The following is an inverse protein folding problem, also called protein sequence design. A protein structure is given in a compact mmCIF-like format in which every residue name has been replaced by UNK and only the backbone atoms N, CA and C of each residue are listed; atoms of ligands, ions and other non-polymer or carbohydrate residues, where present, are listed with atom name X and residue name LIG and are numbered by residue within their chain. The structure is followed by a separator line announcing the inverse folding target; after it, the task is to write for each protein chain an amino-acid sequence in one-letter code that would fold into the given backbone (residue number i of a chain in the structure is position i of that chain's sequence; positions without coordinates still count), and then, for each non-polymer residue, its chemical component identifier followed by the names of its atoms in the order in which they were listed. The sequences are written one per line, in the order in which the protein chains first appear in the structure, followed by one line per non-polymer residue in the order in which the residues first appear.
data_IF_786892275777
#
_entry.id   IF_786892275777
#
_cell.length_a   1.000
_cell.length_b   1.000
_cell.length_c   1.000
_cell.angle_alpha   90.00
_cell.angle_beta   90.00
_cell.angle_gamma   90.00
#
_symmetry.space_group_name_H-M   'P 1'
#
loop_
_entity.id
_entity.type
_entity.pdbx_description
1 polymer ?
#
# COMPACT_ATOMS: atom_id res chain seq x y z
N UNK A 1 -8.66 62.61 3.78
CA UNK A 1 -7.42 61.57 3.08
C UNK A 1 -8.34 61.20 2.27
N UNK A 2 -8.17 60.97 0.57
CA UNK A 2 -8.55 60.02 -0.22
C UNK A 2 -7.83 59.29 -0.63
N UNK A 3 -7.75 58.03 -0.03
CA UNK A 3 -7.11 56.61 -0.95
C UNK A 3 -7.38 56.04 -2.05
N UNK A 4 -6.88 56.98 -3.48
CA UNK A 4 -7.36 56.08 -4.59
C UNK A 4 -6.69 55.08 -5.34
N UNK A 5 -7.54 54.08 -4.76
CA UNK A 5 -7.55 52.78 -5.22
C UNK A 5 -7.13 52.88 -6.52
N UNK A 6 -6.11 52.68 -7.17
CA UNK A 6 -5.37 52.38 -8.93
C UNK A 6 -6.13 51.18 -9.22
N UNK A 7 -7.50 51.50 -9.42
CA UNK A 7 -7.64 50.33 -10.49
C UNK A 7 -7.03 49.80 -11.85
N UNK A 8 -6.30 48.87 -11.28
CA UNK A 8 -6.04 47.50 -12.44
C UNK A 8 -6.82 47.45 -13.53
N UNK A 9 -6.34 48.43 -14.55
CA UNK A 9 -7.00 48.00 -15.92
C UNK A 9 -6.56 46.86 -16.15
N UNK A 10 -7.28 45.94 -16.16
CA UNK A 10 -6.51 44.58 -17.26
C UNK A 10 -6.71 44.87 -18.49
N UNK A 11 -5.85 44.89 -19.03
CA UNK A 11 -5.42 44.96 -21.00
C UNK A 11 -4.94 43.30 -21.30
N UNK A 12 -6.08 43.24 -22.48
CA UNK A 12 -5.99 42.42 -22.71
C UNK A 12 -5.08 41.87 -24.06
N UNK A 13 -3.48 41.22 -23.54
CA UNK A 13 -2.60 40.94 -24.24
C UNK A 13 -2.20 39.89 -24.95
N UNK A 14 -2.19 39.64 -26.51
CA UNK A 14 -2.23 38.51 -26.65
C UNK A 14 -0.78 37.22 -26.33
N UNK A 15 -1.43 36.09 -25.89
CA UNK A 15 -0.50 35.66 -25.19
C UNK A 15 0.73 34.90 -26.08
N UNK A 16 2.17 35.03 -25.79
CA UNK A 16 3.21 34.81 -26.67
C UNK A 16 3.32 33.34 -26.83
N UNK A 17 3.52 33.34 -27.98
CA UNK A 17 3.43 31.54 -28.42
C UNK A 17 4.25 30.78 -27.72
N UNK A 18 5.58 31.06 -27.10
CA UNK A 18 6.21 30.36 -26.21
C UNK A 18 5.88 30.24 -24.90
N UNK A 19 4.84 30.77 -24.57
CA UNK A 19 4.01 30.61 -23.50
C UNK A 19 2.93 29.49 -23.36
N UNK A 20 2.32 29.62 -24.24
CA UNK A 20 1.32 28.38 -25.24
C UNK A 20 1.83 27.03 -25.01
N UNK A 21 3.32 27.10 -25.91
CA UNK A 21 4.09 25.89 -26.34
C UNK A 21 4.27 25.36 -24.65
N UNK A 22 4.81 26.56 -24.11
CA UNK A 22 5.44 25.92 -22.45
C UNK A 22 4.11 24.70 -21.62
N UNK A 23 2.57 26.06 -21.52
CA UNK A 23 1.69 25.50 -21.04
C UNK A 23 1.23 24.31 -21.61
N UNK A 24 1.14 24.12 -22.94
CA UNK A 24 0.72 22.70 -23.80
C UNK A 24 1.39 21.72 -23.64
N UNK A 25 2.64 21.83 -23.19
CA UNK A 25 3.55 20.87 -22.63
C UNK A 25 3.89 20.34 -21.51
N UNK A 26 3.46 21.44 -20.65
CA UNK A 26 3.45 21.25 -19.21
C UNK A 26 2.46 20.20 -18.41
N UNK A 27 2.83 19.53 -16.99
CA UNK A 27 1.90 18.79 -16.74
C UNK A 27 2.22 17.27 -16.60
N UNK A 28 3.24 16.87 -17.85
CA UNK A 28 2.91 15.69 -18.14
C UNK A 28 3.90 14.46 -16.68
N UNK A 29 4.33 15.66 -15.80
CA UNK A 29 4.92 15.11 -14.70
C UNK A 29 4.10 15.25 -13.49
N UNK A 30 3.19 15.96 -13.55
CA UNK A 30 2.12 16.12 -12.39
C UNK A 30 1.42 15.12 -12.48
N UNK A 31 0.73 14.94 -13.87
CA UNK A 31 -0.40 13.72 -14.41
C UNK A 31 0.47 12.17 -13.69
N UNK A 32 1.33 12.07 -14.11
CA UNK A 32 2.18 11.33 -13.57
C UNK A 32 2.27 10.31 -12.10
N UNK A 33 2.72 12.08 -11.33
CA UNK A 33 2.40 12.04 -10.15
C UNK A 33 1.26 11.68 -9.56
N UNK A 34 0.21 12.22 -9.92
CA UNK A 34 -1.04 11.91 -9.79
C UNK A 34 -1.38 10.34 -9.77
N UNK A 35 -1.50 9.75 -11.04
CA UNK A 35 -1.62 8.32 -11.04
C UNK A 35 -1.26 7.62 -10.09
N UNK A 36 0.58 8.16 -9.63
CA UNK A 36 1.13 7.22 -8.85
C UNK A 36 0.39 7.09 -7.59
N UNK A 37 0.29 8.50 -7.14
CA UNK A 37 -0.57 9.05 -5.60
C UNK A 37 -1.99 8.45 -5.59
N UNK A 38 -2.86 7.82 -6.79
CA UNK A 38 -3.93 7.41 -6.53
C UNK A 38 -3.67 5.79 -6.34
N UNK A 39 -3.04 4.87 -6.86
CA UNK A 39 -2.84 3.29 -7.08
C UNK A 39 -1.65 2.93 -5.95
N UNK A 40 -1.00 3.69 -5.62
CA UNK A 40 0.44 3.58 -4.65
C UNK A 40 0.38 2.51 -4.11
N UNK A 41 1.14 1.16 -4.49
CA UNK A 41 1.99 0.06 -3.30
C UNK A 41 2.20 0.53 -1.80
N UNK A 42 1.61 1.01 -1.36
CA UNK A 42 1.86 0.36 0.23
C UNK A 42 2.40 -0.44 1.34
N UNK A 43 3.29 -1.43 0.66
CA UNK A 43 3.98 -2.00 1.47
C UNK A 43 4.72 -1.53 2.64
N UNK A 44 4.50 -2.10 3.70
CA UNK A 44 5.86 -1.26 4.77
C UNK A 44 7.02 -2.02 4.89
N UNK A 45 7.96 -1.60 4.37
CA UNK A 45 9.56 -2.68 4.51
C UNK A 45 10.50 -1.58 5.04
N UNK A 46 11.26 -2.58 6.17
CA UNK A 46 12.60 -1.60 6.92
C UNK A 46 13.20 -1.55 5.99
N UNK A 47 13.40 -2.31 4.62
CA UNK A 47 14.43 -2.11 3.55
C UNK A 47 14.08 -0.71 2.61
N UNK A 48 15.11 0.05 2.82
CA UNK A 48 15.09 1.42 1.86
C UNK A 48 14.89 1.72 0.23
N UNK A 49 15.35 0.47 0.25
CA UNK A 49 15.82 -0.08 -1.75
C UNK A 49 14.36 -0.91 -1.79
N UNK A 50 13.54 -1.15 -1.24
CA UNK A 50 12.21 -1.89 -1.53
C UNK A 50 11.14 -0.53 -1.55
N UNK A 51 11.57 0.56 -1.41
CA UNK A 51 10.73 1.67 -1.92
C UNK A 51 11.00 2.02 -3.24
N UNK A 52 12.05 1.92 -3.68
CA UNK A 52 12.41 2.37 -4.92
C UNK A 52 11.99 1.07 -5.82
N UNK A 53 12.41 -0.16 -5.21
CA UNK A 53 11.57 -1.35 -6.40
C UNK A 53 9.84 -1.02 -6.32
N UNK A 54 9.03 -0.65 -5.63
CA UNK A 54 7.71 -0.32 -5.63
C UNK A 54 7.41 0.80 -6.93
N UNK A 55 8.02 1.63 -6.06
CA UNK A 55 7.97 2.86 -7.17
C UNK A 55 8.51 2.73 -8.78
N UNK A 56 9.47 1.89 -9.41
CA UNK A 56 9.75 1.47 -10.62
C UNK A 56 8.51 0.63 -10.81
N UNK A 57 8.22 -0.52 -9.89
CA UNK A 57 6.96 -1.10 -10.28
C UNK A 57 5.47 -0.60 -10.80
N UNK A 58 5.63 0.68 -9.75
CA UNK A 58 4.49 1.45 -10.13
C UNK A 58 4.35 1.92 -11.43
N UNK A 59 5.66 2.64 -11.64
CA UNK A 59 6.02 3.15 -12.83
C UNK A 59 5.88 2.72 -14.12
N UNK A 60 6.39 1.19 -13.94
CA UNK A 60 5.94 0.67 -15.03
C UNK A 60 4.68 0.17 -15.63
N UNK A 61 3.61 0.04 -14.47
CA UNK A 61 2.06 -0.29 -15.22
C UNK A 61 1.71 0.51 -15.62
N UNK A 62 1.86 1.94 -14.82
CA UNK A 62 1.31 3.26 -15.34
C UNK A 62 1.52 2.94 -16.63
N UNK A 63 2.59 3.17 -17.16
CA UNK A 63 3.44 3.22 -18.52
C UNK A 63 2.83 1.90 -19.33
N UNK A 64 2.72 0.85 -19.08
CA UNK A 64 1.90 0.12 -19.82
C UNK A 64 0.71 0.33 -19.72
N UNK A 65 0.30 0.36 -19.18
CA UNK A 65 -1.36 0.94 -19.42
C UNK A 65 -1.51 2.43 -20.26
N UNK A 66 -0.49 3.54 -20.43
CA UNK A 66 -0.71 4.45 -21.51
C UNK A 66 0.06 3.68 -22.78
N UNK A 67 0.81 2.67 -22.65
CA UNK A 67 1.39 2.27 -23.50
C UNK A 67 -0.48 1.42 -24.73
N UNK A 68 -0.88 0.84 -23.68
CA UNK A 68 -1.75 -0.14 -24.35
C UNK A 68 -3.06 1.11 -24.59
N UNK A 69 -3.68 2.23 -23.99
CA UNK A 69 -4.18 3.08 -24.69
C UNK A 69 -3.46 3.71 -26.02
N UNK A 70 -2.53 3.78 -26.19
CA UNK A 70 -2.04 4.32 -27.09
C UNK A 70 -2.11 3.02 -28.31
N UNK A 71 -1.92 1.95 -28.14
CA UNK A 71 -2.35 0.85 -29.35
C UNK A 71 -3.59 0.41 -29.78
N UNK A 72 -4.09 0.64 -28.84
CA UNK A 72 -6.09 0.29 -28.81
C UNK A 72 -6.42 0.97 -29.69
N UNK A 73 -6.19 2.74 -29.75
CA UNK A 73 -6.34 4.03 -30.44
C UNK A 73 -5.96 3.66 -32.09
N UNK A 74 -4.70 3.39 -32.20
CA UNK A 74 -4.06 3.08 -33.50
C UNK A 74 -4.93 2.01 -33.93
N UNK A 75 -5.47 1.02 -33.28
CA UNK A 75 -6.21 -0.43 -33.85
C UNK A 75 -7.86 0.01 -34.02
N UNK A 76 -7.94 1.57 -33.98
CA UNK A 76 -9.41 1.93 -34.10
C UNK A 76 -10.33 1.55 -32.97
N UNK A 77 -9.30 1.08 -32.00
CA UNK A 77 -10.88 0.35 -30.81
C UNK A 77 -11.15 1.58 -30.04
N UNK A 78 -12.77 1.84 -29.41
CA UNK A 78 -13.09 2.93 -29.27
C UNK A 78 -12.76 2.85 -27.26
N UNK A 79 -12.20 4.27 -27.14
CA UNK A 79 -11.63 4.77 -25.87
C UNK A 79 -12.23 3.92 -24.63
N UNK A 80 -13.92 4.03 -24.76
CA UNK A 80 -14.89 2.83 -24.14
C UNK A 80 -14.62 1.91 -23.42
N UNK A 81 -13.92 0.73 -24.36
CA UNK A 81 -13.74 -0.46 -24.32
C UNK A 81 -12.40 -0.61 -23.70
N UNK A 82 -11.65 0.54 -23.29
CA UNK A 82 -10.35 0.22 -22.43
C UNK A 82 -10.85 0.31 -21.04
N UNK A 83 -9.89 -0.55 -20.04
CA UNK A 83 -10.25 -0.81 -18.76
C UNK A 83 -9.80 0.87 -18.23
N UNK A 84 -10.13 1.05 -17.24
CA UNK A 84 -10.09 2.01 -16.07
C UNK A 84 -9.12 1.83 -15.22
N UNK A 85 -7.38 2.46 -14.82
CA UNK A 85 -6.16 2.32 -14.21
C UNK A 85 -6.44 1.38 -13.07
N UNK A 86 -6.96 1.14 -12.36
CA UNK A 86 -7.35 0.45 -11.39
C UNK A 86 -7.96 -1.43 -12.21
N UNK A 87 -8.36 -0.96 -13.27
CA UNK A 87 -9.20 -2.44 -13.31
C UNK A 87 -8.00 -3.14 -14.23
N UNK A 88 -7.16 -2.21 -15.03
CA UNK A 88 -6.07 -3.15 -15.84
C UNK A 88 -4.86 -3.43 -14.69
N UNK A 89 -4.93 -3.05 -13.41
CA UNK A 89 -4.34 -3.36 -12.34
C UNK A 89 -4.84 -4.99 -12.06
N UNK A 90 -6.07 -4.68 -11.99
CA UNK A 90 -6.64 -6.58 -11.66
C UNK A 90 -6.68 -7.19 -12.38
N UNK A 91 -6.80 -6.82 -14.13
CA UNK A 91 -6.65 -7.98 -14.69
C UNK A 91 -4.84 -8.21 -15.21
N UNK A 92 -4.27 -7.24 -15.03
CA UNK A 92 -2.76 -7.34 -15.05
C UNK A 92 -2.08 -8.23 -13.71
N UNK A 93 -2.56 -8.16 -12.18
CA UNK A 93 -2.89 -9.31 -11.50
C UNK A 93 -2.78 -10.41 -11.17
N UNK A 94 -4.18 -10.77 -12.28
CA UNK A 94 -4.58 -12.31 -12.56
C UNK A 94 -3.63 -12.85 -13.27
N UNK A 95 -3.63 -11.97 -14.55
CA UNK A 95 -2.57 -12.59 -15.62
C UNK A 95 -1.11 -12.98 -14.88
N UNK A 96 -0.35 -12.18 -13.94
CA UNK A 96 0.66 -12.46 -13.39
C UNK A 96 0.78 -13.19 -12.49
N UNK A 97 -0.54 -13.44 -11.56
CA UNK A 97 -0.76 -14.52 -11.18
C UNK A 97 -0.62 -16.29 -11.65
N UNK A 98 -1.22 -15.97 -12.43
CA UNK A 98 -1.95 -17.48 -13.91
C UNK A 98 -0.53 -17.59 -14.41
N UNK A 99 0.67 -16.98 -14.37
CA UNK A 99 1.54 -17.10 -15.59
C UNK A 99 2.03 -18.43 -14.36
N UNK A 100 2.58 -19.27 -15.35
CA UNK A 100 3.61 -20.26 -15.15
C UNK A 100 3.01 -21.32 -13.52
N UNK A 101 1.22 -21.33 -13.44
CA UNK A 101 0.66 -22.26 -12.96
C UNK A 101 0.04 -23.13 -13.85
N UNK A 102 0.98 -24.13 -14.22
CA UNK A 102 0.40 -25.23 -14.79
C UNK A 102 -0.18 -26.03 -13.61
N UNK A 103 -1.20 -27.09 -13.71
CA UNK A 103 -1.96 -27.89 -12.56
C UNK A 103 -0.54 -28.40 -11.77
N UNK A 104 0.87 -28.31 -11.87
CA UNK A 104 1.72 -28.69 -10.94
C UNK A 104 1.87 -28.21 -9.80
N UNK A 105 1.75 -29.25 -8.72
CA UNK A 105 2.17 -29.59 -7.41
C UNK A 105 1.79 -28.30 -6.54
N UNK A 106 0.60 -28.10 -5.58
CA UNK A 106 -0.04 -27.73 -4.36
C UNK A 106 1.58 -26.92 -3.64
N UNK A 107 1.79 -25.91 -3.46
CA UNK A 107 3.34 -25.82 -2.56
C UNK A 107 2.37 -25.64 -1.44
N UNK A 108 2.00 -26.27 -0.56
CA UNK A 108 1.39 -25.95 0.84
C UNK A 108 1.00 -27.77 1.19
N UNK A 109 0.79 -27.75 2.58
CA UNK A 109 0.49 -28.67 3.69
C UNK A 109 -0.52 -29.89 2.92
N UNK A 110 -0.34 -31.37 3.02
CA UNK A 110 -1.21 -31.81 3.02
C UNK A 110 -2.51 -32.24 3.71
N UNK A 111 -3.55 -32.63 3.12
CA UNK A 111 -5.15 -32.33 3.47
C UNK A 111 -5.62 -32.79 4.65
N UNK A 112 -6.15 -32.50 4.62
CA UNK A 112 -7.71 -32.09 5.81
C UNK A 112 -7.85 -33.36 7.09
N UNK A 113 -6.53 -33.73 7.75
CA UNK A 113 -6.45 -34.31 8.95
C UNK A 113 -5.75 -33.05 9.70
N UNK A 114 -5.53 -32.03 9.57
CA UNK A 114 -5.44 -30.71 10.05
C UNK A 114 -6.66 -29.88 10.87
N UNK A 115 -7.55 -29.88 10.35
CA UNK A 115 -9.07 -28.92 10.32
C UNK A 115 -9.35 -29.62 12.19
N UNK A 116 -9.53 -30.87 12.31
CA UNK A 116 -9.30 -31.09 13.86
C UNK A 116 -8.24 -30.67 14.89
N UNK A 117 -7.41 -30.57 14.06
CA UNK A 117 -6.00 -29.85 15.46
C UNK A 117 -6.12 -28.44 15.21
N UNK A 118 -7.22 -27.58 14.51
CA UNK A 118 -7.40 -26.03 14.56
C UNK A 118 -8.38 -25.90 15.43
N UNK A 119 -9.01 -26.88 15.97
CA UNK A 119 -9.95 -26.54 17.31
C UNK A 119 -9.42 -27.26 18.74
N UNK A 120 -8.15 -27.65 18.81
CA UNK A 120 -7.51 -27.62 19.92
C UNK A 120 -6.79 -26.25 20.25
N UNK A 121 -7.60 -25.75 21.18
CA UNK A 121 -6.81 -24.73 21.43
C UNK A 121 -5.43 -25.03 21.70
N UNK A 122 -4.56 -23.96 21.13
CA UNK A 122 -3.11 -24.12 21.63
C UNK A 122 -2.68 -24.04 22.83
N UNK A 123 -1.69 -25.11 23.58
CA UNK A 123 -2.12 -24.67 25.20
C UNK A 123 -0.77 -23.64 25.13
N UNK A 124 -1.10 -22.60 25.73
CA UNK A 124 -0.47 -21.16 26.17
C UNK A 124 1.01 -22.20 26.53
N UNK A 125 2.05 -21.08 26.22
CA UNK A 125 2.98 -21.73 26.33
C UNK A 125 3.52 -22.04 28.19
N UNK A 126 4.17 -22.83 28.04
CA UNK A 126 4.77 -22.70 29.97
C UNK A 126 5.78 -21.22 30.11
N UNK A 127 4.21 -21.14 30.71
CA UNK A 127 4.56 -19.74 31.73
C UNK A 127 4.35 -20.70 32.82
N UNK A 128 5.03 -20.28 34.02
CA UNK A 128 4.69 -20.71 35.47
C UNK A 128 3.45 -20.84 36.00
N UNK A 129 2.87 -22.02 36.46
CA UNK A 129 1.62 -21.63 36.45
C UNK A 129 1.55 -21.00 37.79
N UNK A 130 0.09 -19.88 37.42
CA UNK A 130 0.01 -18.95 38.06
C UNK A 130 -0.47 -19.39 39.51
N UNK A 131 0.11 -18.95 40.83
CA UNK A 131 0.36 -19.41 42.05
C UNK A 131 -1.18 -19.82 42.51
N UNK A 132 -1.71 -20.16 43.34
CA UNK A 132 -3.36 -20.34 44.12
C UNK A 132 -3.92 -18.94 44.51
N UNK A 133 -5.00 -19.07 44.28
CA UNK A 133 -6.19 -17.76 44.40
C UNK A 133 -5.92 -17.31 45.93
N UNK A 134 -5.49 -18.41 46.78
CA UNK A 134 -5.09 -17.86 48.19
C UNK A 134 -3.60 -16.84 48.78
N UNK A 135 -2.84 -17.61 47.89
CA UNK A 135 -1.73 -16.90 47.50
C UNK A 135 -1.90 -15.68 46.86
N UNK A 136 -2.64 -15.38 45.81
CA UNK A 136 -2.77 -13.61 44.90
C UNK A 136 -3.49 -12.86 45.93
N UNK A 137 -4.19 -13.27 46.95
CA UNK A 137 -5.36 -12.54 47.71
C UNK A 137 -4.65 -12.42 49.47
N UNK A 138 -3.63 -12.56 49.28
CA UNK A 138 -2.84 -12.99 51.11
C UNK A 138 -2.70 -11.40 51.47
N UNK A 139 -2.80 -10.57 50.60
CA UNK A 139 -2.62 -9.15 50.74
C UNK A 139 -1.23 -8.79 51.91
N UNK A 140 -0.39 -9.48 51.57
CA UNK A 140 1.07 -9.35 52.72
C UNK A 140 2.23 -9.81 52.07
N UNK A 141 1.78 -11.47 51.35
CA UNK A 141 3.07 -12.09 51.52
C UNK A 141 3.44 -12.37 50.06
N UNK A 142 3.05 -11.72 49.06
CA UNK A 142 3.18 -11.48 47.35
C UNK A 142 4.14 -10.33 47.08
N UNK A 143 4.18 -9.43 48.00
CA UNK A 143 5.34 -8.36 47.83
C UNK A 143 5.81 -8.39 47.06
N UNK A 144 6.70 -7.40 46.11
CA UNK A 144 8.05 -7.50 45.58
C UNK A 144 9.16 -7.62 46.12
N UNK A 145 9.92 -8.15 45.49
CA UNK A 145 11.37 -8.14 46.43
C UNK A 145 12.28 -7.25 45.48
N UNK A 146 12.77 -6.03 46.20
CA UNK A 146 13.49 -4.74 45.61
C UNK A 146 14.90 -5.26 44.95
N UNK A 147 14.88 -5.62 44.00
CA UNK A 147 15.92 -5.71 42.97
C UNK A 147 15.97 -5.23 41.50
N UNK A 148 16.93 -5.11 40.80
CA UNK A 148 17.26 -4.36 39.43
C UNK A 148 15.52 -5.32 38.74
N UNK A 149 14.84 -5.94 38.88
CA UNK A 149 13.59 -5.68 38.43
C UNK A 149 12.47 -6.32 39.07
N UNK A 150 11.49 -5.80 39.69
CA UNK A 150 10.44 -5.47 39.80
C UNK A 150 9.62 -7.47 39.62
N UNK A 151 9.82 -7.74 40.19
CA UNK A 151 9.30 -9.41 40.09
C UNK A 151 8.22 -9.68 41.77
N UNK A 152 7.43 -10.24 41.64
CA UNK A 152 6.78 -10.80 42.93
C UNK A 152 8.04 -11.91 43.14
N UNK A 153 7.87 -12.13 44.77
CA UNK A 153 8.54 -13.08 45.46
C UNK A 153 8.12 -14.60 44.69
N UNK A 154 6.93 -15.33 45.06
CA UNK A 154 6.32 -16.24 44.11
C UNK A 154 5.55 -16.10 42.42
N UNK A 155 6.44 -16.37 41.47
CA UNK A 155 5.37 -16.00 40.32
C UNK A 155 4.35 -16.97 40.10
#
# INVERSE_FOLDING_TARGET
MAVTIFFLKRLDIPCPKIVEEYNMHMGGVDLMDSYLGRYRIRIKSQKWYMRLFYHLLDLAVINLWVLLKKNCTAKGIPEKQLPNLGEFRNILADALCNVGTSNGVKRGRPSNVDLERKHAKKPKGLGHPAPCKDIRTDGVEHWPIFSNRLRCKIP
#
